data_IF_747081978214
#
_entry.id   IF_747081978214
#
_cell.length_a   1.000
_cell.length_b   1.000
_cell.length_c   1.000
_cell.angle_alpha   90.00
_cell.angle_beta   90.00
_cell.angle_gamma   90.00
#
_symmetry.space_group_name_H-M   'P 1'
#
loop_
_entity.id
_entity.type
_entity.pdbx_description
1 polymer ?
#
# COMPACT_ATOMS: atom_id res chain seq x y z
N UNK A 1 7.99 -25.54 -24.74
CA UNK A 1 8.82 -26.91 -25.50
C UNK A 1 7.77 -27.93 -24.75
N UNK A 2 6.73 -27.68 -23.67
CA UNK A 2 6.20 -29.41 -23.60
C UNK A 2 4.91 -30.14 -24.29
N UNK A 3 4.80 -29.29 -25.70
CA UNK A 3 3.84 -29.54 -26.60
C UNK A 3 4.64 -30.11 -27.21
N UNK A 4 5.77 -30.29 -27.97
CA UNK A 4 6.60 -31.33 -29.08
C UNK A 4 6.07 -32.91 -28.23
N UNK A 5 6.68 -32.74 -26.56
CA UNK A 5 6.80 -33.79 -26.33
C UNK A 5 5.05 -35.18 -25.92
N UNK A 6 4.39 -34.26 -25.91
CA UNK A 6 3.02 -34.86 -25.95
C UNK A 6 2.79 -35.40 -27.34
N UNK A 7 3.08 -34.78 -27.96
CA UNK A 7 2.77 -34.94 -29.60
C UNK A 7 3.23 -36.38 -29.86
N UNK A 8 5.04 -36.50 -29.74
CA UNK A 8 5.63 -38.20 -29.16
C UNK A 8 5.04 -39.25 -28.75
N UNK A 9 4.62 -38.60 -27.70
CA UNK A 9 4.19 -39.94 -26.71
C UNK A 9 2.58 -39.84 -26.98
N UNK A 10 2.14 -39.52 -28.15
CA UNK A 10 0.48 -39.98 -28.69
C UNK A 10 -0.70 -39.45 -27.42
N UNK A 11 -0.01 -38.86 -26.40
CA UNK A 11 -1.06 -38.62 -25.54
C UNK A 11 -2.10 -37.01 -26.40
N UNK A 12 -3.38 -37.14 -25.63
CA UNK A 12 -4.20 -35.69 -26.50
C UNK A 12 -3.33 -34.47 -25.83
N UNK A 13 -3.48 -33.53 -26.94
CA UNK A 13 -2.63 -32.25 -26.96
C UNK A 13 -3.97 -31.56 -25.80
N UNK A 14 -3.61 -30.78 -24.94
CA UNK A 14 -4.00 -29.95 -23.84
C UNK A 14 -4.63 -28.95 -24.53
N UNK A 15 -5.22 -28.16 -25.39
CA UNK A 15 -6.27 -26.73 -24.67
C UNK A 15 -5.55 -25.87 -25.33
N UNK A 16 -5.92 -25.67 -27.22
CA UNK A 16 -6.06 -24.54 -28.24
C UNK A 16 -5.75 -23.25 -27.16
N UNK A 17 -4.91 -22.43 -27.18
CA UNK A 17 -5.32 -21.20 -26.44
C UNK A 17 -5.94 -20.61 -26.97
N UNK A 18 -6.97 -19.43 -26.57
CA UNK A 18 -7.67 -18.68 -27.64
C UNK A 18 -6.71 -17.92 -28.44
N UNK A 19 -7.03 -17.65 -29.91
CA UNK A 19 -6.55 -16.96 -30.64
C UNK A 19 -6.15 -15.22 -30.25
N UNK A 20 -6.73 -14.69 -29.40
CA UNK A 20 -6.40 -13.18 -28.93
C UNK A 20 -5.57 -13.58 -27.58
N UNK A 21 -4.63 -14.60 -27.52
CA UNK A 21 -3.79 -14.64 -26.05
C UNK A 21 -2.60 -13.96 -26.71
N UNK A 22 -2.37 -13.19 -25.80
CA UNK A 22 -1.35 -12.58 -26.02
C UNK A 22 0.17 -13.54 -24.81
N UNK A 23 1.24 -13.57 -25.36
CA UNK A 23 2.65 -14.19 -24.61
C UNK A 23 2.70 -12.96 -23.74
N UNK A 24 2.71 -13.04 -22.06
CA UNK A 24 2.67 -12.67 -20.77
C UNK A 24 4.26 -12.65 -20.24
N UNK A 25 5.26 -13.04 -21.30
CA UNK A 25 6.39 -13.12 -20.44
C UNK A 25 7.48 -11.84 -20.60
N UNK A 26 6.43 -10.83 -21.30
CA UNK A 26 7.33 -9.08 -21.17
C UNK A 26 6.65 -8.72 -20.94
N UNK A 27 5.23 -9.02 -20.04
CA UNK A 27 4.42 -8.06 -19.53
C UNK A 27 4.25 -7.33 -18.16
N UNK A 28 4.06 -6.11 -17.69
CA UNK A 28 4.70 -5.86 -16.23
C UNK A 28 3.62 -6.41 -15.40
N UNK A 29 4.35 -7.15 -14.44
CA UNK A 29 3.44 -7.74 -13.73
C UNK A 29 2.46 -7.00 -12.59
N UNK A 30 1.02 -6.75 -13.13
CA UNK A 30 0.08 -6.19 -12.89
C UNK A 30 -0.50 -6.81 -11.20
N UNK A 31 -0.14 -6.56 -10.16
CA UNK A 31 -0.55 -6.83 -8.81
C UNK A 31 -1.52 -6.25 -8.93
N UNK A 32 -2.53 -7.28 -9.60
CA UNK A 32 -3.93 -6.30 -9.24
C UNK A 32 -4.70 -7.53 -8.10
N UNK A 33 -4.12 -7.00 -6.70
CA UNK A 33 -4.39 -7.91 -5.55
C UNK A 33 -5.51 -9.01 -5.45
N UNK A 34 -5.30 -10.33 -6.23
CA UNK A 34 -6.43 -11.57 -5.99
C UNK A 34 -4.99 -12.34 -6.15
N UNK A 35 -5.32 -12.65 -4.61
CA UNK A 35 -4.66 -13.69 -4.27
C UNK A 35 -3.89 -14.97 -5.43
N UNK A 36 -3.12 -14.90 -5.54
CA UNK A 36 -2.43 -15.78 -6.17
C UNK A 36 -2.27 -17.04 -5.15
N UNK A 37 -3.19 -17.54 -4.84
CA UNK A 37 -3.26 -18.67 -4.20
C UNK A 37 -1.82 -19.62 -4.13
N UNK A 38 -1.76 -20.02 -3.15
CA UNK A 38 0.12 -21.08 -3.49
C UNK A 38 -0.31 -22.16 -4.05
N UNK A 39 0.28 -23.07 -4.36
CA UNK A 39 0.63 -24.03 -5.25
C UNK A 39 -0.40 -25.08 -4.22
N UNK A 40 0.44 -25.12 -3.40
CA UNK A 40 0.09 -25.89 -1.77
C UNK A 40 -1.54 -25.27 -1.34
N UNK A 41 -2.02 -24.46 -1.74
CA UNK A 41 -3.50 -23.65 -1.23
C UNK A 41 -4.52 -24.21 -2.16
N UNK A 42 -4.03 -24.68 -3.55
CA UNK A 42 -4.71 -25.01 -4.67
C UNK A 42 -5.03 -26.29 -4.40
N UNK A 43 -4.12 -27.32 -3.87
CA UNK A 43 -3.92 -28.71 -3.63
C UNK A 43 -5.24 -28.77 -2.44
N UNK A 44 -4.76 -28.08 -1.49
CA UNK A 44 -5.53 -28.25 -0.11
C UNK A 44 -7.14 -28.19 -0.87
N UNK A 45 -7.75 -26.99 -1.60
CA UNK A 45 -8.63 -26.50 -1.80
C UNK A 45 -9.57 -27.36 -2.68
N UNK A 46 -8.26 -28.40 -2.89
CA UNK A 46 -9.28 -29.38 -4.30
C UNK A 46 -9.57 -30.21 -3.62
N UNK A 47 -8.62 -30.66 -2.43
CA UNK A 47 -8.95 -32.12 -1.78
C UNK A 47 -9.94 -31.83 -0.62
N UNK A 48 -10.25 -30.59 0.05
CA UNK A 48 -11.35 -30.51 0.34
C UNK A 48 -12.87 -30.29 0.04
N UNK A 49 -12.27 -30.15 -1.60
CA UNK A 49 -13.51 -30.42 -2.37
C UNK A 49 -14.61 -31.11 -2.81
N UNK A 50 -13.32 -32.41 -2.57
CA UNK A 50 -13.80 -33.48 -2.97
C UNK A 50 -13.80 -34.62 -1.79
N UNK A 51 -13.76 -34.10 -0.78
CA UNK A 51 -14.29 -34.65 0.68
C UNK A 51 -15.60 -34.52 0.84
N UNK A 52 -16.09 -33.14 0.67
CA UNK A 52 -17.18 -32.65 0.97
C UNK A 52 -18.37 -32.69 -0.35
N UNK A 53 -17.41 -33.13 -1.27
CA UNK A 53 -18.45 -34.03 -2.50
C UNK A 53 -18.83 -35.71 -2.43
N UNK A 54 -18.24 -36.11 -1.77
CA UNK A 54 -18.22 -37.43 -1.44
C UNK A 54 -19.21 -37.60 0.00
N UNK A 55 -19.05 -36.77 0.72
CA UNK A 55 -20.29 -36.51 2.06
C UNK A 55 -21.86 -36.29 1.51
N UNK A 56 -21.90 -35.55 0.78
CA UNK A 56 -23.04 -35.14 0.11
C UNK A 56 -23.46 -36.41 -0.75
N UNK A 57 -22.58 -37.21 -1.14
CA UNK A 57 -23.09 -38.28 -2.15
C UNK A 57 -23.14 -39.59 -0.99
N UNK A 58 -22.98 -39.67 0.18
CA UNK A 58 -23.38 -40.27 1.22
C UNK A 58 -25.04 -39.63 2.11
N UNK A 59 -25.08 -38.85 1.81
CA UNK A 59 -26.30 -38.28 2.89
C UNK A 59 -27.43 -38.66 1.43
N UNK A 60 -27.62 -39.02 0.54
CA UNK A 60 -28.78 -38.79 -0.05
C UNK A 60 -29.82 -40.14 0.76
N UNK A 61 -31.37 -38.93 0.74
CA UNK A 61 -32.32 -39.83 1.62
C UNK A 61 -32.62 -41.22 1.29
N UNK A 62 -32.37 -42.50 2.35
CA UNK A 62 -33.18 -43.74 2.21
C UNK A 62 -34.47 -42.80 2.34
N UNK A 63 -35.40 -43.74 1.49
CA UNK A 63 -36.52 -43.35 1.25
C UNK A 63 -37.07 -44.46 2.42
N UNK A 64 -38.07 -43.11 3.21
CA UNK A 64 -38.93 -43.80 4.16
C UNK A 64 -39.69 -45.44 4.22
N UNK A 65 -39.18 -45.96 5.11
CA UNK A 65 -40.59 -47.63 5.01
C UNK A 65 -41.75 -46.85 5.59
N UNK A 66 -42.52 -46.83 5.41
CA UNK A 66 -44.13 -46.88 5.77
C UNK A 66 -44.09 -47.32 7.38
N UNK A 67 -44.46 -46.73 8.39
CA UNK A 67 -45.09 -47.36 9.48
C UNK A 67 -46.04 -47.60 9.42
N UNK A 68 -46.65 -48.56 10.02
CA UNK A 68 -48.46 -48.84 9.97
C UNK A 68 -48.81 -48.20 10.91
N UNK A 69 -50.50 -47.76 10.53
CA UNK A 69 -51.48 -47.39 11.75
C UNK A 69 -51.59 -47.85 13.11
N UNK A 70 -51.33 -47.19 13.76
CA UNK A 70 -51.66 -47.53 15.72
C UNK A 70 -52.93 -46.83 15.87
N UNK A 71 -53.52 -47.52 16.61
CA UNK A 71 -55.24 -46.92 17.49
C UNK A 71 -54.82 -46.38 18.76
N UNK A 72 -55.79 -45.79 19.25
CA UNK A 72 -55.80 -45.14 20.27
C UNK A 72 -56.19 -45.99 21.45
N UNK A 73 -55.43 -46.38 22.22
CA UNK A 73 -55.35 -46.97 23.55
C UNK A 73 -55.30 -45.68 24.78
N UNK A 74 -56.59 -45.75 25.31
CA UNK A 74 -56.91 -45.24 26.39
C UNK A 74 -56.29 -45.29 27.69
N UNK A 75 -55.58 -43.90 28.56
CA UNK A 75 -55.19 -43.68 29.68
C UNK A 75 -55.68 -44.34 30.65
N UNK A 76 -55.92 -43.87 31.89
CA UNK A 76 -54.54 -43.63 32.48
C UNK A 76 -54.04 -44.83 33.75
N UNK A 77 -52.56 -44.82 33.90
CA UNK A 77 -52.32 -45.46 35.49
C UNK A 77 -51.39 -44.65 35.94
N UNK A 78 -51.64 -44.59 37.47
CA UNK A 78 -50.58 -43.26 38.21
C UNK A 78 -49.24 -44.61 38.60
N UNK A 79 -48.47 -44.88 38.09
CA UNK A 79 -47.24 -45.24 38.71
C UNK A 79 -45.52 -44.17 39.26
N UNK A 80 -46.04 -44.16 40.09
CA UNK A 80 -44.76 -44.04 40.33
C UNK A 80 -43.73 -42.80 39.87
N UNK A 81 -43.80 -41.48 40.30
CA UNK A 81 -43.24 -40.42 40.13
C UNK A 81 -41.91 -40.71 40.06
N UNK A 82 -40.80 -41.52 39.37
CA UNK A 82 -39.29 -41.96 39.94
C UNK A 82 -38.93 -40.21 40.60
N UNK A 83 -38.13 -40.18 41.64
CA UNK A 83 -37.25 -38.89 42.00
C UNK A 83 -36.58 -39.06 41.41
N UNK A 84 -35.38 -39.99 40.88
CA UNK A 84 -34.47 -39.72 40.08
C UNK A 84 -34.91 -39.07 38.70
N UNK A 85 -36.02 -39.08 38.03
CA UNK A 85 -36.05 -38.61 37.24
C UNK A 85 -36.46 -36.73 37.41
N UNK A 86 -36.95 -36.19 38.17
CA UNK A 86 -37.23 -35.02 38.76
C UNK A 86 -35.90 -34.31 39.26
N UNK A 87 -34.85 -35.16 39.63
CA UNK A 87 -33.69 -34.49 39.76
C UNK A 87 -32.89 -34.51 38.58
N UNK A 88 -32.54 -35.29 37.83
CA UNK A 88 -32.31 -35.47 36.40
C UNK A 88 -32.95 -33.80 35.31
N UNK A 89 -33.88 -34.13 35.36
CA UNK A 89 -34.49 -32.49 34.97
C UNK A 89 -34.18 -31.21 35.48
N UNK A 90 -34.02 -30.97 36.72
CA UNK A 90 -33.83 -29.98 37.66
C UNK A 90 -31.75 -30.08 36.81
N UNK A 91 -31.06 -31.08 37.16
CA UNK A 91 -29.75 -31.22 36.74
C UNK A 91 -29.64 -30.70 34.87
N UNK A 92 -31.16 -31.06 34.51
CA UNK A 92 -30.63 -30.70 32.98
C UNK A 92 -30.79 -28.88 32.20
N UNK A 93 -31.95 -28.49 33.52
CA UNK A 93 -32.13 -27.55 33.15
C UNK A 93 -31.19 -26.65 33.70
N UNK A 94 -30.16 -27.34 34.35
CA UNK A 94 -28.82 -26.09 35.01
C UNK A 94 -27.93 -26.60 34.12
N UNK A 95 -27.22 -27.90 33.37
CA UNK A 95 -26.65 -27.71 32.49
C UNK A 95 -27.03 -26.76 31.11
N UNK A 96 -27.98 -26.62 30.52
CA UNK A 96 -28.73 -25.68 29.38
C UNK A 96 -28.23 -24.29 30.18
N UNK A 97 -28.34 -24.11 31.01
CA UNK A 97 -27.99 -22.36 31.68
C UNK A 97 -26.72 -22.20 31.37
N UNK A 98 -25.65 -23.54 32.02
CA UNK A 98 -24.66 -23.25 31.51
C UNK A 98 -23.94 -23.12 30.03
N UNK A 99 -24.57 -24.18 29.45
CA UNK A 99 -24.52 -24.12 27.97
C UNK A 99 -24.98 -22.74 27.30
N UNK A 100 -25.86 -22.15 27.79
CA UNK A 100 -26.29 -20.83 27.34
C UNK A 100 -25.29 -19.37 28.11
N UNK A 101 -24.48 -19.86 28.80
CA UNK A 101 -23.43 -19.15 29.42
C UNK A 101 -22.23 -18.92 28.59
N UNK A 102 -21.68 -20.61 28.52
CA UNK A 102 -21.07 -20.40 27.19
C UNK A 102 -20.53 -20.50 26.24
N UNK A 103 -21.92 -20.54 25.58
CA UNK A 103 -21.88 -19.73 24.10
C UNK A 103 -22.27 -18.35 23.95
N UNK A 104 -22.37 -17.49 25.07
CA UNK A 104 -22.17 -16.01 25.52
C UNK A 104 -20.67 -15.95 25.43
N UNK A 105 -19.73 -16.42 26.23
CA UNK A 105 -18.54 -15.98 26.37
C UNK A 105 -17.63 -16.46 25.11
N UNK A 106 -17.68 -17.83 23.93
CA UNK A 106 -17.16 -17.73 22.97
C UNK A 106 -18.22 -16.86 22.12
N UNK A 107 -19.32 -16.12 22.54
CA UNK A 107 -19.21 -15.08 21.35
C UNK A 107 -18.75 -13.84 21.54
N UNK A 108 -18.57 -13.50 22.83
CA UNK A 108 -17.48 -12.28 23.01
C UNK A 108 -16.37 -12.42 22.63
N UNK A 109 -16.08 -14.18 22.71
CA UNK A 109 -14.24 -13.73 22.78
C UNK A 109 -14.44 -14.10 20.81
N UNK A 110 -15.19 -14.39 20.30
CA UNK A 110 -14.86 -13.98 19.12
C UNK A 110 -15.39 -12.67 18.49
N UNK A 111 -15.87 -12.01 18.87
CA UNK A 111 -15.63 -10.66 18.52
C UNK A 111 -14.13 -9.95 19.19
N UNK A 112 -14.04 -10.33 19.81
CA UNK A 112 -12.31 -9.80 20.64
C UNK A 112 -11.38 -10.13 19.53
N UNK A 113 -11.17 -11.79 19.37
CA UNK A 113 -10.19 -11.79 18.22
C UNK A 113 -10.43 -10.98 16.95
N UNK A 114 -11.92 -10.75 16.63
CA UNK A 114 -12.11 -10.00 15.63
C UNK A 114 -11.13 -8.93 15.57
N UNK A 115 -11.82 -7.80 16.29
CA UNK A 115 -11.14 -6.66 16.70
C UNK A 115 -9.81 -6.73 16.81
N UNK A 116 -9.03 -8.03 17.58
CA UNK A 116 -7.56 -7.76 17.78
C UNK A 116 -7.16 -7.91 16.42
N UNK A 117 -7.45 -8.90 15.53
CA UNK A 117 -7.39 -9.11 14.07
C UNK A 117 -7.10 -7.97 13.23
N UNK A 118 -8.51 -7.12 13.34
CA UNK A 118 -8.39 -5.35 12.74
C UNK A 118 -7.05 -4.66 13.27
N UNK A 119 -7.14 -4.68 14.80
CA UNK A 119 -5.86 -4.18 14.93
C UNK A 119 -4.45 -4.46 14.13
N UNK A 120 -4.37 -5.61 14.36
CA UNK A 120 -2.77 -6.12 13.86
C UNK A 120 -2.48 -5.70 11.98
N UNK A 121 -3.57 -6.11 11.69
CA UNK A 121 -4.21 -5.72 10.19
C UNK A 121 -3.79 -3.73 9.66
N UNK A 122 -4.16 -3.20 10.46
CA UNK A 122 -3.63 -1.66 10.44
C UNK A 122 -2.57 -1.53 11.28
N UNK A 123 -1.89 -1.51 11.98
CA UNK A 123 -0.51 -2.23 12.83
C UNK A 123 0.50 -2.33 11.80
N UNK A 124 -0.09 -3.82 10.63
CA UNK A 124 1.18 -3.75 9.80
C UNK A 124 1.00 -3.19 8.64
N UNK A 125 -0.58 -2.36 8.22
CA UNK A 125 -0.22 -0.98 7.28
C UNK A 125 0.58 -0.24 7.76
N UNK A 126 0.41 0.48 8.82
CA UNK A 126 1.23 1.71 9.39
C UNK A 126 2.85 1.90 9.37
N UNK A 127 3.24 0.50 9.42
CA UNK A 127 4.51 -0.01 9.62
C UNK A 127 4.95 -0.30 7.86
N UNK A 128 4.02 -0.79 7.83
CA UNK A 128 4.67 -0.66 5.71
C UNK A 128 4.70 0.89 5.48
N UNK A 129 4.18 1.27 6.13
CA UNK A 129 4.06 3.05 5.46
C UNK A 129 5.03 3.74 5.97
N UNK A 130 5.44 3.66 7.36
CA UNK A 130 6.74 4.13 8.17
C UNK A 130 8.04 3.94 7.69
N UNK A 131 8.01 2.27 6.81
CA UNK A 131 9.19 2.06 6.02
C UNK A 131 9.02 2.59 4.93
N UNK A 132 8.45 3.07 4.22
CA UNK A 132 8.49 3.61 2.85
C UNK A 132 9.37 5.31 3.26
N UNK A 133 8.34 5.74 3.81
CA UNK A 133 8.88 7.47 4.20
C UNK A 133 10.04 6.83 4.90
N UNK A 134 10.87 5.92 5.74
CA UNK A 134 12.33 6.62 6.05
C UNK A 134 12.88 5.43 5.17
N UNK A 135 13.11 5.06 4.26
CA UNK A 135 13.68 4.65 2.59
C UNK A 135 13.53 6.77 1.65
N UNK A 136 12.37 6.76 1.89
CA UNK A 136 12.71 8.14 1.20
C UNK A 136 12.95 9.42 1.68
N UNK A 137 13.06 9.43 3.13
CA UNK A 137 13.40 10.29 4.04
C UNK A 137 15.10 10.48 4.02
N UNK A 138 15.48 9.47 3.76
CA UNK A 138 17.17 8.81 3.78
C UNK A 138 17.03 8.82 2.19
N UNK A 139 16.72 8.91 1.10
CA UNK A 139 17.04 9.92 -0.16
C UNK A 139 17.03 11.15 -0.26
N UNK A 140 16.10 11.57 0.58
CA UNK A 140 16.04 13.03 0.36
C UNK A 140 17.31 13.90 1.67
N UNK A 141 17.30 13.09 2.63
CA UNK A 141 18.57 13.36 3.05
C UNK A 141 20.09 13.20 2.22
N UNK A 142 20.28 12.35 1.64
CA UNK A 142 21.18 12.21 0.52
C UNK A 142 21.77 13.78 -0.65
N UNK A 143 20.46 13.88 -1.02
CA UNK A 143 20.53 15.02 -2.16
C UNK A 143 20.22 16.05 -1.24
N UNK A 144 19.91 16.36 -0.32
CA UNK A 144 20.18 17.89 0.42
C UNK A 144 21.87 17.81 0.92
N UNK A 145 22.23 17.04 1.14
CA UNK A 145 23.79 16.98 1.47
C UNK A 145 24.54 17.06 -0.35
N UNK A 146 23.90 16.72 -1.12
CA UNK A 146 24.40 16.69 -2.60
C UNK A 146 24.22 18.25 -2.85
N UNK A 147 22.92 19.27 -2.81
CA UNK A 147 22.66 20.39 -2.67
C UNK A 147 23.72 21.32 -2.03
N UNK A 148 23.71 21.21 -0.38
CA UNK A 148 24.66 21.81 -0.04
C UNK A 148 26.25 21.81 -0.09
N UNK A 149 26.87 20.39 -0.61
CA UNK A 149 27.91 20.66 -1.14
C UNK A 149 28.21 21.81 -2.19
N UNK A 150 26.82 21.31 -3.25
CA UNK A 150 27.03 22.46 -4.48
C UNK A 150 26.96 23.83 -3.93
N UNK A 151 26.29 24.23 -3.56
CA UNK A 151 26.11 25.47 -2.59
C UNK A 151 27.53 26.14 -1.92
N UNK A 152 28.37 25.27 -1.50
CA UNK A 152 29.33 25.64 -0.95
C UNK A 152 30.24 25.69 -1.85
N UNK A 153 30.71 25.20 -2.84
CA UNK A 153 31.44 25.19 -4.14
C UNK A 153 31.25 26.57 -5.09
N UNK A 154 29.90 27.14 -5.00
CA UNK A 154 29.65 28.33 -5.77
C UNK A 154 29.96 29.39 -4.64
N UNK A 155 29.75 29.21 -3.33
CA UNK A 155 30.04 30.31 -2.39
C UNK A 155 31.49 30.99 -3.01
N UNK A 156 32.17 30.69 -3.70
CA UNK A 156 33.57 31.16 -3.94
C UNK A 156 33.68 31.87 -5.58
N UNK A 157 32.71 31.62 -6.07
CA UNK A 157 32.48 31.82 -7.48
C UNK A 157 31.60 33.23 -6.94
N UNK A 158 30.11 32.99 -6.70
CA UNK A 158 28.99 33.90 -6.77
C UNK A 158 28.86 34.34 -5.11
N UNK A 159 28.02 35.67 -5.29
CA UNK A 159 27.57 36.43 -4.07
C UNK A 159 26.19 35.08 -3.53
N UNK A 160 25.77 35.31 -2.35
CA UNK A 160 24.86 35.03 -1.53
C UNK A 160 23.47 35.29 -2.31
N UNK A 161 23.70 36.72 -2.62
CA UNK A 161 21.80 36.81 -3.64
C UNK A 161 22.22 36.22 -4.53
N UNK A 162 23.36 36.45 -5.14
CA UNK A 162 23.29 35.14 -6.55
C UNK A 162 23.24 33.89 -6.39
N UNK A 163 23.11 33.57 -5.33
CA UNK A 163 23.10 31.87 -5.25
C UNK A 163 21.60 31.59 -5.10
N UNK A 164 21.29 32.95 -3.98
CA UNK A 164 19.67 32.78 -3.86
C UNK A 164 18.90 32.73 -4.67
N UNK A 165 19.04 33.59 -6.20
CA UNK A 165 18.84 33.48 -6.85
C UNK A 165 18.56 32.63 -8.19
N UNK A 166 19.30 31.81 -8.24
CA UNK A 166 19.97 30.52 -8.88
C UNK A 166 18.80 29.86 -8.25
N UNK A 167 18.82 29.66 -6.94
CA UNK A 167 18.09 28.45 -6.03
C UNK A 167 16.86 28.52 -5.74
N UNK A 168 16.16 29.73 -6.01
CA UNK A 168 14.59 30.46 -5.94
C UNK A 168 14.51 30.24 -7.48
N UNK A 169 15.20 30.31 -8.50
CA UNK A 169 14.95 30.64 -10.07
C UNK A 169 14.48 32.05 -9.75
N UNK A 170 14.53 33.33 -9.31
CA UNK A 170 14.11 34.69 -8.64
C UNK A 170 14.32 35.61 -10.46
N UNK A 171 13.11 36.11 -10.39
CA UNK A 171 13.34 36.94 -12.51
C UNK A 171 13.38 38.28 -11.57
N UNK A 172 13.34 38.47 -10.30
CA UNK A 172 13.53 39.46 -9.61
C UNK A 172 14.49 39.40 -8.19
N UNK A 173 15.52 40.53 -8.47
CA UNK A 173 16.56 40.35 -7.26
C UNK A 173 16.62 41.96 -6.39
N UNK A 174 16.44 41.59 -5.39
CA UNK A 174 16.94 42.62 -4.34
C UNK A 174 18.50 42.81 -4.67
N UNK A 175 19.34 43.72 -5.20
CA UNK A 175 20.26 43.65 -5.04
C UNK A 175 20.88 44.34 -3.76
N UNK A 176 22.37 44.50 -3.06
CA UNK A 176 22.62 44.99 -2.38
C UNK A 176 23.17 46.05 -2.80
N UNK A 177 24.05 46.87 -1.67
CA UNK A 177 24.94 47.91 -2.52
C UNK A 177 26.41 47.10 -2.60
N UNK A 178 26.97 46.43 -2.17
CA UNK A 178 27.90 45.80 -2.58
C UNK A 178 28.21 45.09 -3.67
N UNK A 179 27.14 44.45 -3.94
CA UNK A 179 27.36 43.60 -5.07
C UNK A 179 26.47 44.89 -6.48
N UNK A 180 26.03 45.32 -6.42
CA UNK A 180 26.18 46.70 -7.15
C UNK A 180 27.32 47.27 -7.32
N UNK A 181 28.37 47.55 -6.43
CA UNK A 181 29.85 48.02 -6.79
C UNK A 181 30.33 46.35 -7.49
N UNK A 182 30.45 45.73 -7.00
CA UNK A 182 31.16 44.44 -8.20
C UNK A 182 30.81 44.26 -9.65
N UNK A 183 29.38 44.70 -9.86
CA UNK A 183 28.70 44.28 -10.99
C UNK A 183 29.59 45.46 -11.71
N UNK A 184 29.22 46.84 -11.14
CA UNK A 184 30.05 48.12 -11.77
C UNK A 184 31.52 48.07 -12.48
N UNK A 185 32.22 47.04 -11.46
CA UNK A 185 33.83 46.77 -11.59
C UNK A 185 33.49 46.17 -12.68
N UNK A 186 32.92 44.54 -12.53
CA UNK A 186 33.01 43.87 -14.30
C UNK A 186 32.36 44.57 -15.58
N UNK A 187 31.35 45.73 -15.38
CA UNK A 187 30.87 46.52 -16.32
C UNK A 187 31.88 47.89 -16.90
N UNK A 188 32.55 48.26 -16.01
CA UNK A 188 33.84 49.18 -16.93
C UNK A 188 34.79 48.12 -17.22
N UNK A 189 35.08 47.10 -17.12
CA UNK A 189 36.17 46.49 -17.18
C UNK A 189 35.70 45.98 -18.95
N UNK A 190 34.65 45.36 -19.00
CA UNK A 190 33.77 45.49 -20.38
C UNK A 190 32.28 44.82 -20.43
N UNK A 191 31.97 45.81 -21.14
CA UNK A 191 30.01 46.03 -21.28
C UNK A 191 29.83 44.87 -21.96
N UNK A 192 30.44 44.33 -23.17
CA UNK A 192 29.80 43.33 -24.17
C UNK A 192 30.21 41.60 -23.08
N UNK A 193 31.12 41.54 -22.68
CA UNK A 193 31.06 40.73 -21.80
C UNK A 193 30.38 40.83 -20.53
N UNK A 194 30.01 41.71 -19.85
CA UNK A 194 29.08 41.76 -18.82
C UNK A 194 27.43 41.58 -19.53
N UNK A 195 27.29 42.29 -20.81
CA UNK A 195 26.10 41.74 -21.85
C UNK A 195 25.73 40.24 -21.71
N UNK A 196 26.87 39.75 -22.31
CA UNK A 196 27.00 38.06 -22.63
C UNK A 196 26.65 37.20 -21.74
N UNK A 197 27.74 37.76 -20.67
CA UNK A 197 27.39 36.67 -19.23
C UNK A 197 25.93 36.71 -18.80
N UNK A 198 25.05 37.79 -18.83
CA UNK A 198 23.54 38.41 -18.30
C UNK A 198 22.84 37.62 -19.43
N UNK A 199 23.07 38.06 -20.27
CA UNK A 199 21.66 37.42 -21.20
C UNK A 199 21.86 35.96 -22.40
N UNK A 200 23.83 35.48 -22.40
CA UNK A 200 23.62 34.37 -23.49
C UNK A 200 24.13 33.07 -22.00
N UNK A 201 24.77 33.77 -21.12
CA UNK A 201 25.06 32.61 -20.22
C UNK A 201 23.79 32.03 -19.26
N UNK A 202 22.88 33.31 -18.73
CA UNK A 202 21.99 33.46 -17.98
C UNK A 202 22.66 33.47 -16.42
N UNK A 203 23.82 34.62 -16.07
CA UNK A 203 24.06 34.49 -14.71
C UNK A 203 23.54 35.80 -14.55
N UNK A 204 23.01 35.51 -13.19
CA UNK A 204 22.62 36.38 -11.91
C UNK A 204 22.67 37.68 -11.96
N UNK A 205 22.73 38.78 -13.02
CA UNK A 205 23.29 39.73 -13.21
C UNK A 205 22.74 40.98 -13.38
N UNK A 206 22.85 42.35 -12.51
CA UNK A 206 22.18 43.34 -12.41
C UNK A 206 21.80 43.91 -14.07
N UNK A 207 20.86 44.48 -13.75
CA UNK A 207 20.43 45.10 -15.57
C UNK A 207 20.99 46.57 -15.79
N UNK A 208 21.26 46.91 -16.96
CA UNK A 208 21.98 48.15 -17.68
C UNK A 208 20.59 49.18 -16.76
N UNK A 209 19.29 48.96 -16.75
CA UNK A 209 18.66 50.19 -16.11
C UNK A 209 18.91 49.90 -14.39
N UNK A 210 18.86 49.17 -13.62
CA UNK A 210 19.29 48.68 -12.68
C UNK A 210 20.43 49.66 -12.04
N UNK A 211 21.66 49.44 -12.48
CA UNK A 211 23.10 49.74 -12.43
C UNK A 211 22.86 51.50 -12.49
N UNK A 212 22.21 51.60 -13.71
CA UNK A 212 22.06 53.43 -13.68
C UNK A 212 20.81 54.02 -12.67
N UNK A 213 19.74 53.42 -12.32
CA UNK A 213 19.14 53.82 -11.17
C UNK A 213 20.00 54.17 -9.79
N UNK A 214 20.78 52.95 -9.85
CA UNK A 214 22.06 52.99 -8.80
C UNK A 214 22.62 53.84 -8.71
N UNK A 215 23.72 54.75 -9.70
CA UNK A 215 24.34 54.96 -10.04
C UNK A 215 23.93 56.91 -9.90
N UNK A 216 22.75 56.98 -10.17
CA UNK A 216 22.05 58.43 -10.43
C UNK A 216 21.85 58.96 -9.25
N UNK A 217 22.19 58.14 -8.02
CA UNK A 217 21.58 58.29 -6.56
C UNK A 217 22.88 58.91 -5.90
N UNK A 218 24.08 59.14 -6.72
CA UNK A 218 25.51 59.66 -6.37
C UNK A 218 25.39 60.51 -6.94
N UNK A 219 25.60 61.98 -5.92
CA UNK A 219 25.74 63.25 -6.37
C UNK A 219 27.54 63.68 -6.47
N UNK A 220 27.87 63.95 -8.26
CA UNK A 220 29.30 64.09 -8.30
C UNK A 220 29.03 65.62 -8.32
N UNK A 221 29.68 66.73 -7.63
CA UNK A 221 29.60 68.03 -7.70
C UNK A 221 30.88 68.14 -8.61
N UNK A 222 31.30 69.23 -9.36
CA UNK A 222 32.61 69.14 -10.15
C UNK A 222 33.25 69.56 -9.28
#
# INVERSE_FOLDING_TARGET
MDDMKNRLLGLNQKKILKPDAVPSVNLPLQDNGKDISSRSDRKRKRSILREAKIRLKCLSPKKACETPTIEPFTTPTTENICSSCFETQKENALFLERIRFLEKELEKTKEETKKNQRKKIKVMKTKAQFGRILTENKSLRSEVKKLSKIEENFKNILKATQINAVIENKSKIKWTAEDISRHLIIRSISRRAYEYWRNQIGIPLPSASTLKRWCSKFSCRP
#
